data_IF_719281100007
#
_entry.id   IF_719281100007
#
_cell.length_a   1.000
_cell.length_b   1.000
_cell.length_c   1.000
_cell.angle_alpha   90.00
_cell.angle_beta   90.00
_cell.angle_gamma   90.00
#
_symmetry.space_group_name_H-M   'P 1'
#
loop_
_entity.id
_entity.type
_entity.pdbx_description
1 polymer ?
#
# COMPACT_ATOMS: atom_id res chain seq x y z
N UNK A 1 7.36 -23.12 11.13
CA UNK A 1 6.99 -22.40 9.66
C UNK A 1 6.65 -21.04 9.85
N UNK A 2 7.65 -20.09 9.47
CA UNK A 2 7.28 -18.41 9.90
C UNK A 2 6.92 -18.45 8.04
N UNK A 3 5.87 -18.23 7.35
CA UNK A 3 6.40 -17.45 5.90
C UNK A 3 6.45 -16.31 6.03
N UNK A 4 7.27 -15.74 5.84
CA UNK A 4 7.78 -14.08 5.77
C UNK A 4 7.19 -13.49 4.73
N UNK A 5 5.86 -14.01 3.74
CA UNK A 5 5.81 -13.94 2.60
C UNK A 5 4.92 -12.55 3.07
N UNK A 6 5.08 -11.69 1.58
CA UNK A 6 4.48 -10.39 2.04
C UNK A 6 2.60 -10.56 1.41
N UNK A 7 1.99 -10.52 1.96
CA UNK A 7 0.41 -11.00 1.53
C UNK A 7 -0.40 -9.59 1.54
N UNK A 8 -1.62 -9.63 0.37
CA UNK A 8 -2.42 -8.34 0.17
C UNK A 8 -3.55 -8.93 0.03
N UNK A 9 -4.72 -8.10 0.72
CA UNK A 9 -5.82 -8.14 0.74
C UNK A 9 -6.83 -7.06 0.74
N UNK A 10 -7.89 -7.17 0.14
CA UNK A 10 -9.09 -6.05 0.55
C UNK A 10 -9.41 -5.95 2.19
N UNK A 11 -9.31 -5.03 2.52
CA UNK A 11 -9.54 -4.66 4.28
C UNK A 11 -11.07 -3.72 4.59
N UNK A 12 -11.94 -3.65 3.45
CA UNK A 12 -12.67 -3.26 3.48
C UNK A 12 -14.11 -4.29 2.85
N UNK A 13 -15.52 -4.11 3.41
CA UNK A 13 -16.35 -5.23 3.04
C UNK A 13 -16.48 -5.33 2.05
N UNK A 14 -17.29 -5.93 0.71
CA UNK A 14 -17.56 -5.97 -0.60
C UNK A 14 -18.94 -5.33 -0.85
N UNK A 15 -19.11 -4.26 -1.62
CA UNK A 15 -20.05 -4.01 -2.31
C UNK A 15 -19.36 -2.10 -2.75
N UNK A 16 -20.84 -1.43 -3.31
CA UNK A 16 -20.20 0.20 -3.39
C UNK A 16 -20.39 0.92 -2.47
N UNK A 17 -19.04 1.25 -1.93
CA UNK A 17 -18.85 3.15 -1.03
C UNK A 17 -17.62 3.55 -1.56
N UNK A 18 -18.12 4.78 -1.05
CA UNK A 18 -17.23 6.27 -0.88
C UNK A 18 -15.79 5.48 -0.91
N UNK A 19 -14.82 4.29 -0.42
CA UNK A 19 -13.96 4.45 -0.21
C UNK A 19 -13.19 2.86 -0.07
N UNK A 20 -12.57 2.04 -0.91
CA UNK A 20 -12.29 0.95 -0.28
C UNK A 20 -10.29 0.82 -0.32
N UNK A 21 -10.29 -0.09 0.80
CA UNK A 21 -8.79 -0.31 1.30
C UNK A 21 -7.89 -1.45 0.97
N UNK A 22 -7.18 -1.67 0.39
CA UNK A 22 -6.07 -2.58 -0.01
C UNK A 22 -5.46 -2.64 0.85
N UNK A 23 -4.91 -4.01 1.62
CA UNK A 23 -3.98 -3.73 2.38
C UNK A 23 -2.84 -4.69 2.53
N UNK A 24 -1.37 -4.04 2.15
CA UNK A 24 -0.12 -5.25 2.16
C UNK A 24 0.94 -5.29 3.44
N UNK A 25 1.05 -6.67 3.61
CA UNK A 25 1.98 -6.30 4.78
C UNK A 25 3.06 -7.60 4.73
N UNK A 26 4.03 -7.60 5.24
CA UNK A 26 5.09 -8.44 5.05
C UNK A 26 6.35 -7.53 4.68
N UNK A 27 8.15 -7.79 4.40
CA UNK A 27 9.14 -7.21 4.31
C UNK A 27 9.22 -6.57 2.99
N UNK A 28 7.92 -7.35 2.12
CA UNK A 28 8.60 -6.34 0.53
C UNK A 28 6.91 -5.41 0.23
N UNK A 29 6.00 -5.14 1.07
CA UNK A 29 5.21 -4.07 1.10
C UNK A 29 5.60 -3.05 0.62
N UNK A 30 6.38 -2.34 1.31
CA UNK A 30 6.25 -0.63 0.92
C UNK A 30 7.02 -0.99 -0.27
N UNK A 31 8.00 -1.43 -0.90
CA UNK A 31 8.74 -1.77 -2.40
C UNK A 31 8.12 -2.15 -3.51
N UNK A 32 7.12 -3.29 -3.28
CA UNK A 32 5.68 -3.60 -4.25
C UNK A 32 4.84 -2.55 -4.61
N UNK A 33 4.55 -1.90 -3.48
CA UNK A 33 3.58 -0.52 -3.55
C UNK A 33 4.04 0.13 -4.22
N UNK A 34 5.29 0.85 -4.04
CA UNK A 34 6.36 1.93 -4.66
C UNK A 34 6.70 1.22 -6.17
N UNK A 35 6.47 0.23 -6.62
CA UNK A 35 6.31 -0.02 -8.15
C UNK A 35 5.49 0.58 -8.88
N UNK A 36 4.42 0.03 -8.16
CA UNK A 36 2.96 1.04 -8.67
C UNK A 36 3.02 2.31 -8.65
N UNK A 37 3.48 2.61 -7.00
CA UNK A 37 2.84 3.99 -7.02
C UNK A 37 3.83 5.33 -7.87
N UNK A 38 2.67 5.66 -8.62
CA UNK A 38 3.35 7.53 -8.93
C UNK A 38 3.13 8.27 -8.30
N UNK A 39 4.25 8.56 -7.36
CA UNK A 39 4.27 9.96 -6.43
C UNK A 39 5.60 9.81 -5.95
N UNK A 40 5.51 10.54 -4.65
CA UNK A 40 6.72 9.96 -4.14
C UNK A 40 7.19 9.07 -3.88
N UNK A 41 8.36 8.92 -3.54
CA UNK A 41 9.52 7.65 -3.37
C UNK A 41 9.28 6.88 -1.88
N UNK A 42 7.65 6.01 -1.74
CA UNK A 42 7.13 5.62 -0.51
C UNK A 42 8.51 4.84 0.35
N UNK A 43 9.79 4.14 -0.01
CA UNK A 43 10.80 3.45 0.33
C UNK A 43 11.19 4.86 1.22
N UNK A 44 11.60 6.12 0.60
CA UNK A 44 12.23 7.02 1.58
C UNK A 44 11.55 7.70 2.30
N UNK A 45 9.40 7.55 2.66
CA UNK A 45 8.88 8.20 3.46
C UNK A 45 9.13 7.90 5.15
N UNK A 46 8.71 8.63 5.76
CA UNK A 46 8.72 7.88 7.23
C UNK A 46 7.50 7.29 7.66
N UNK A 47 7.11 6.55 8.18
CA UNK A 47 6.05 5.91 8.89
C UNK A 47 5.24 6.29 9.66
N UNK A 48 3.69 6.21 9.47
CA UNK A 48 2.82 7.24 10.08
C UNK A 48 2.50 8.06 9.53
N UNK A 49 3.02 8.18 8.15
CA UNK A 49 2.59 9.14 7.47
C UNK A 49 1.47 8.80 5.96
N UNK A 50 0.86 9.51 5.22
CA UNK A 50 -0.10 9.45 4.18
C UNK A 50 0.58 9.74 3.35
N UNK A 51 0.64 9.66 2.16
CA UNK A 51 0.86 10.48 0.79
C UNK A 51 0.08 10.09 -0.81
N UNK A 52 -0.22 11.58 -1.08
CA UNK A 52 -1.77 11.07 -2.33
C UNK A 52 -0.47 10.82 -3.46
N UNK A 53 -1.13 10.26 -4.35
CA UNK A 53 -0.47 9.87 -5.96
C UNK A 53 -1.54 8.56 -6.71
N UNK A 54 -0.98 8.22 -7.82
CA UNK A 54 -1.53 7.12 -8.64
C UNK A 54 -1.08 5.82 -8.80
N UNK A 55 -2.12 5.29 -8.32
CA UNK A 55 -1.67 3.50 -8.63
C UNK A 55 -1.78 3.39 -11.04
N UNK A 56 -0.31 3.24 -10.53
CA UNK A 56 -0.23 2.95 -12.78
C UNK A 56 0.09 1.61 -12.64
N UNK A 57 -0.66 0.65 -13.76
CA UNK A 57 -0.03 -0.26 -14.61
C UNK A 57 0.51 0.10 -15.84
N UNK A 58 1.80 0.63 -15.94
CA UNK A 58 2.20 0.92 -16.78
C UNK A 58 2.18 2.52 -16.85
N UNK A 59 2.08 2.87 -18.54
CA UNK A 59 1.15 3.65 -18.51
C UNK A 59 -0.02 4.33 -18.56
N UNK A 60 -0.91 2.88 -17.78
CA UNK A 60 -2.41 3.13 -17.45
C UNK A 60 -2.91 3.52 -16.13
N UNK A 61 -3.41 5.10 -16.14
CA UNK A 61 -4.00 5.28 -14.92
C UNK A 61 -4.71 4.27 -13.95
N UNK A 62 -4.57 3.59 -12.64
CA UNK A 62 -5.82 2.77 -12.54
C UNK A 62 -6.41 3.38 -11.46
N UNK A 63 -6.32 4.13 -10.48
CA UNK A 63 -6.90 5.16 -9.32
C UNK A 63 -5.86 6.41 -9.06
N UNK A 64 -6.63 7.00 -8.31
CA UNK A 64 -6.06 8.14 -7.34
C UNK A 64 -6.43 7.75 -6.01
N UNK A 65 -4.98 7.65 -5.48
CA UNK A 65 -4.79 6.74 -3.77
C UNK A 65 -4.24 7.46 -2.85
N UNK A 66 -4.38 7.72 -1.65
CA UNK A 66 -3.85 7.99 -0.38
C UNK A 66 -3.16 6.80 0.25
N UNK A 67 -1.87 6.38 -0.04
CA UNK A 67 -1.22 5.16 0.56
C UNK A 67 -0.63 5.56 1.94
N UNK A 68 -1.09 4.96 2.60
CA UNK A 68 -0.41 4.69 4.50
C UNK A 68 0.53 3.76 5.05
N UNK A 69 2.09 4.44 5.06
CA UNK A 69 3.01 3.27 5.41
C UNK A 69 2.85 3.63 7.19
N UNK A 70 3.14 1.98 7.43
CA UNK A 70 3.58 1.49 8.89
C UNK A 70 4.72 0.52 8.66
N UNK A 71 5.78 1.16 9.09
CA UNK A 71 7.04 0.04 9.45
C UNK A 71 7.16 -0.45 10.46
N UNK A 72 7.69 -1.68 11.21
CA UNK A 72 7.73 -2.52 12.13
C UNK A 72 9.09 -2.26 12.99
N UNK A 73 8.56 -2.30 14.11
CA UNK A 73 7.74 -2.78 15.06
C UNK A 73 6.22 -1.70 15.06
N UNK A 74 6.36 -0.98 14.66
CA UNK A 74 5.08 -0.24 14.92
C UNK A 74 3.96 0.05 13.52
N UNK A 75 3.37 -1.27 13.54
CA UNK A 75 2.39 -2.00 12.58
C UNK A 75 1.30 -2.62 13.21
N UNK A 76 0.34 -3.24 12.63
CA UNK A 76 -0.83 -4.37 13.34
C UNK A 76 -0.36 -5.45 12.88
N UNK A 77 0.89 -5.56 12.37
CA UNK A 77 1.85 -6.99 12.03
C UNK A 77 2.91 -6.77 12.27
#
# INVERSE_FOLDING_TARGET
MYNQDTIIALSTPPGSGAIGVIRLSGPDAINLTNQVFAGKDLTKQASHTLHFGLIKDQEIMVDEVVAGLYVAPRSYT
#
